data_IF_925839796078
#
_entry.id   IF_925839796078
#
_cell.length_a   1.000
_cell.length_b   1.000
_cell.length_c   1.000
_cell.angle_alpha   90.00
_cell.angle_beta   90.00
_cell.angle_gamma   90.00
#
_symmetry.space_group_name_H-M   'P 1'
#
loop_
_entity.id
_entity.type
_entity.pdbx_description
1 polymer ?
#
# COMPACT_ATOMS: atom_id res chain seq x y z
N UNK A 1 29.05 1.90 -26.26
CA UNK A 1 28.46 2.40 -25.34
C UNK A 1 29.09 2.77 -24.08
N UNK A 2 29.30 3.83 -23.50
CA UNK A 2 30.08 4.76 -22.47
C UNK A 2 29.08 4.51 -21.20
N UNK A 3 30.18 4.42 -19.63
CA UNK A 3 29.11 3.35 -18.50
C UNK A 3 28.31 4.75 -18.19
N UNK A 4 28.28 5.93 -18.48
CA UNK A 4 27.61 7.27 -18.09
C UNK A 4 26.21 6.51 -18.77
N UNK A 5 25.96 5.95 -20.14
CA UNK A 5 24.22 5.46 -21.05
C UNK A 5 24.08 4.02 -20.13
N UNK A 6 25.15 3.42 -19.57
CA UNK A 6 24.46 2.34 -18.58
C UNK A 6 23.72 2.92 -17.29
N UNK A 7 24.61 3.73 -16.54
CA UNK A 7 24.43 4.47 -15.46
C UNK A 7 22.85 5.06 -15.11
N UNK A 8 22.70 5.72 -16.55
CA UNK A 8 21.04 6.54 -16.80
C UNK A 8 20.73 5.12 -17.04
N UNK A 9 20.34 4.76 -17.89
CA UNK A 9 19.08 3.30 -17.99
C UNK A 9 18.95 2.62 -16.82
N UNK A 10 19.74 2.44 -15.71
CA UNK A 10 19.98 1.73 -14.53
C UNK A 10 18.63 2.39 -13.66
N UNK A 11 19.21 3.85 -13.78
CA UNK A 11 18.12 4.94 -12.72
C UNK A 11 16.90 4.92 -13.41
N UNK A 12 17.03 5.00 -14.73
CA UNK A 12 15.32 4.93 -15.39
C UNK A 12 14.61 3.62 -15.28
N UNK A 13 15.30 2.21 -14.96
CA UNK A 13 14.43 1.15 -14.58
C UNK A 13 14.56 1.11 -13.08
N UNK A 14 15.06 1.42 -12.36
CA UNK A 14 14.60 1.57 -11.29
C UNK A 14 13.65 2.75 -10.79
N UNK A 15 13.17 3.88 -11.04
CA UNK A 15 12.45 4.78 -11.35
C UNK A 15 11.02 3.96 -11.94
N UNK A 16 10.93 3.27 -12.53
CA UNK A 16 9.91 2.54 -13.21
C UNK A 16 9.74 1.51 -12.31
N UNK A 17 11.02 0.79 -12.07
CA UNK A 17 10.20 -0.19 -10.87
C UNK A 17 9.64 0.22 -9.53
N UNK A 18 9.88 1.42 -9.19
CA UNK A 18 9.26 2.10 -8.06
C UNK A 18 7.73 3.00 -8.36
N UNK A 19 7.43 3.30 -9.60
CA UNK A 19 6.89 3.56 -9.96
C UNK A 19 5.12 2.29 -9.52
N UNK A 20 5.72 0.90 -10.60
CA UNK A 20 5.36 -0.17 -10.00
C UNK A 20 4.87 -0.13 -9.21
N UNK A 21 5.82 -0.24 -8.34
CA UNK A 21 5.52 -0.89 -7.11
C UNK A 21 4.72 -0.51 -6.33
N UNK A 22 4.55 1.34 -6.43
CA UNK A 22 4.04 2.38 -5.61
C UNK A 22 2.37 2.24 -6.51
N UNK A 23 2.11 1.56 -7.85
CA UNK A 23 1.04 1.45 -8.42
C UNK A 23 0.51 0.14 -7.19
N UNK A 24 1.26 -0.92 -7.15
CA UNK A 24 0.35 -1.80 -6.77
C UNK A 24 0.47 -1.82 -5.46
N UNK A 25 0.83 -0.97 -4.71
CA UNK A 25 0.37 -1.23 -3.04
C UNK A 25 -0.82 -0.07 -3.11
N UNK A 26 -0.88 1.19 -3.97
CA UNK A 26 -2.20 2.03 -4.12
C UNK A 26 -3.26 0.86 -4.30
N UNK A 27 -3.33 0.11 -4.93
CA UNK A 27 -4.27 -1.23 -5.69
C UNK A 27 -4.79 -1.95 -4.77
N UNK A 28 -3.73 -2.69 -3.80
CA UNK A 28 -3.86 -3.29 -2.05
C UNK A 28 -4.24 -2.79 -1.08
N UNK A 29 -4.12 -1.25 -0.81
CA UNK A 29 -5.07 -0.66 0.24
C UNK A 29 -6.07 0.00 -0.12
N UNK A 30 -6.75 -0.19 -1.82
CA UNK A 30 -7.82 0.40 -2.27
C UNK A 30 -8.66 -0.98 -1.78
N UNK A 31 -8.18 -2.28 -2.28
CA UNK A 31 -9.09 -3.63 -2.03
C UNK A 31 -9.32 -3.65 -0.35
N UNK A 32 -8.07 -3.56 0.48
CA UNK A 32 -8.49 -3.68 1.92
C UNK A 32 -8.98 -2.60 2.61
N UNK A 33 -9.11 -0.71 1.70
CA UNK A 33 -10.11 -0.52 2.35
C UNK A 33 -11.79 -0.34 1.67
N UNK A 34 -12.03 -0.75 0.30
CA UNK A 34 -13.44 -1.58 0.06
C UNK A 34 -13.48 -2.79 1.06
N UNK A 35 -12.75 -3.39 1.48
CA UNK A 35 -13.40 -4.56 2.57
C UNK A 35 -13.90 -3.96 3.80
N UNK A 36 -12.90 -2.69 4.52
CA UNK A 36 -12.96 -2.44 5.62
C UNK A 36 -14.65 -1.68 5.69
N UNK A 37 -14.74 -0.98 4.52
CA UNK A 37 -16.01 -0.08 4.18
C UNK A 37 -17.11 -1.16 3.99
N UNK A 38 -17.35 -2.44 3.71
CA UNK A 38 -18.06 -3.08 3.24
C UNK A 38 -19.27 -2.96 4.79
N UNK A 39 -20.34 -3.04 4.35
CA UNK A 39 -21.73 -3.45 5.13
C UNK A 39 -21.89 -4.86 6.37
N UNK A 40 -21.05 -5.67 5.65
CA UNK A 40 -20.90 -6.92 6.32
C UNK A 40 -19.66 -7.36 6.59
N UNK A 41 -19.06 -6.31 6.82
CA UNK A 41 -17.50 -6.94 7.11
C UNK A 41 -17.33 -8.13 8.28
N UNK A 42 -16.56 -9.36 7.68
CA UNK A 42 -16.80 -10.46 8.21
C UNK A 42 -15.24 -10.67 9.00
N UNK A 43 -14.91 -11.91 9.47
CA UNK A 43 -13.67 -12.11 9.90
C UNK A 43 -12.55 -13.02 8.94
N UNK A 44 -13.28 -12.40 7.03
CA UNK A 44 -12.47 -12.87 6.69
C UNK A 44 -12.23 -12.12 5.97
N UNK A 45 -12.92 -11.00 5.76
CA UNK A 45 -12.72 -9.75 5.21
C UNK A 45 -11.43 -9.01 6.15
N UNK A 46 -12.20 -9.09 7.13
CA UNK A 46 -10.73 -8.39 8.28
C UNK A 46 -9.36 -8.75 8.16
N UNK A 47 -9.61 -10.28 8.50
CA UNK A 47 -8.03 -10.72 7.61
C UNK A 47 -7.39 -10.35 6.40
N UNK A 48 -8.23 -10.28 5.62
CA UNK A 48 -7.89 -9.62 3.86
C UNK A 48 -7.22 -8.22 4.11
N UNK A 49 -7.96 -7.19 4.51
CA UNK A 49 -7.77 -5.79 5.26
C UNK A 49 -6.46 -5.55 5.88
N UNK A 50 -6.59 -6.94 6.64
CA UNK A 50 -5.27 -6.67 7.69
C UNK A 50 -3.57 -7.05 6.66
N UNK A 51 -4.25 -7.78 5.96
CA UNK A 51 -3.06 -8.38 5.07
C UNK A 51 -2.63 -7.56 3.92
N UNK A 52 -3.70 -6.50 3.74
CA UNK A 52 -3.59 -5.49 2.46
C UNK A 52 -2.53 -4.58 3.33
N UNK A 53 -2.45 -4.28 4.58
CA UNK A 53 -2.37 -3.03 5.03
C UNK A 53 -0.75 -3.85 5.50
N UNK A 54 -0.80 -4.88 5.68
CA UNK A 54 1.20 -5.37 5.87
C UNK A 54 1.59 -5.41 5.08
N UNK A 55 0.99 -5.54 3.51
CA UNK A 55 1.91 -5.97 2.46
C UNK A 55 2.38 -4.42 2.04
N UNK A 56 1.49 -3.46 2.19
CA UNK A 56 1.90 -2.34 2.04
C UNK A 56 3.03 -1.86 2.77
N UNK A 57 2.87 -1.70 4.36
CA UNK A 57 3.72 -1.44 5.50
C UNK A 57 5.28 -1.83 4.73
N UNK A 58 5.17 -3.48 4.23
CA UNK A 58 6.58 -4.12 3.92
C UNK A 58 7.05 -3.56 2.91
N UNK A 59 6.45 -3.06 1.77
CA UNK A 59 7.25 -2.36 0.87
C UNK A 59 7.33 -1.30 0.40
N UNK A 60 6.43 -0.54 1.00
CA UNK A 60 6.68 1.57 1.58
C UNK A 60 7.93 1.55 1.79
N UNK A 61 9.00 0.43 2.40
CA UNK A 61 10.47 1.00 2.95
C UNK A 61 11.21 0.60 1.86
N UNK A 62 11.29 -0.15 0.63
CA UNK A 62 11.76 -0.03 -0.62
C UNK A 62 11.86 1.19 -1.76
N UNK A 63 10.45 2.15 -1.14
CA UNK A 63 10.83 2.73 -2.23
C UNK A 63 11.72 4.11 -2.38
N UNK A 64 12.13 4.52 -3.09
CA UNK A 64 12.88 5.90 -3.12
C UNK A 64 12.52 7.01 -3.29
N UNK A 65 11.01 6.99 -4.05
CA UNK A 65 10.46 8.67 -4.16
C UNK A 65 9.88 8.65 -2.84
N UNK A 66 9.75 9.93 -1.86
CA UNK A 66 9.43 10.45 -0.93
C UNK A 66 7.97 11.00 -1.26
N UNK A 67 7.54 11.38 -2.25
CA UNK A 67 6.25 12.01 -2.84
C UNK A 67 5.50 10.82 -2.48
N UNK A 68 5.86 9.55 -3.06
CA UNK A 68 4.59 8.63 -3.57
C UNK A 68 5.09 7.67 -1.66
N UNK A 69 5.66 7.28 -1.01
CA UNK A 69 5.94 7.29 0.29
C UNK A 69 5.15 7.86 1.24
N UNK A 70 4.66 8.96 0.59
CA UNK A 70 3.97 10.10 1.88
C UNK A 70 2.43 9.68 1.53
N UNK A 71 1.96 9.98 0.04
CA UNK A 71 1.37 9.76 -0.05
C UNK A 71 0.59 7.84 0.33
N UNK A 72 1.23 6.79 0.29
CA UNK A 72 0.76 5.66 0.44
C UNK A 72 1.00 5.38 2.18
N UNK A 73 1.91 6.19 2.74
CA UNK A 73 1.54 6.30 4.56
C UNK A 73 -0.26 6.99 5.00
N UNK A 74 -0.32 8.12 3.82
CA UNK A 74 -1.92 8.15 4.10
C UNK A 74 -2.97 7.68 3.69
N UNK A 75 -2.89 7.27 2.55
CA UNK A 75 -3.75 5.56 2.23
C UNK A 75 -3.36 4.61 3.08
N UNK A 76 -2.71 3.97 3.72
CA UNK A 76 -2.52 3.35 4.52
C UNK A 76 -2.79 3.45 6.24
N UNK A 77 -2.39 4.91 6.56
CA UNK A 77 -3.28 5.07 7.71
C UNK A 77 -5.26 5.11 7.92
N UNK A 78 -5.71 5.31 6.57
CA UNK A 78 -7.09 5.61 6.32
C UNK A 78 -7.70 4.51 6.20
N UNK A 79 -7.12 2.96 5.79
CA UNK A 79 -7.20 1.92 6.17
C UNK A 79 -7.54 1.12 7.34
N UNK A 80 -6.11 1.66 7.91
CA UNK A 80 -5.81 1.09 9.68
C UNK A 80 -7.20 1.55 10.26
N UNK A 81 -7.21 2.74 10.34
CA UNK A 81 -8.35 3.29 10.67
C UNK A 81 -9.75 2.81 10.71
N UNK A 82 -10.01 2.70 9.19
CA UNK A 82 -11.08 1.88 8.70
C UNK A 82 -11.49 0.26 9.55
N UNK A 83 -10.29 -0.17 9.84
CA UNK A 83 -10.88 -1.61 9.87
C UNK A 83 -10.56 -1.26 11.73
N UNK A 84 -9.85 -0.46 12.47
CA UNK A 84 -10.27 -0.50 13.79
C UNK A 84 -11.51 0.41 14.28
N UNK A 85 -12.10 0.67 13.26
CA UNK A 85 -13.75 1.52 13.38
C UNK A 85 -14.23 0.61 13.59
N UNK A 86 -13.84 -0.89 12.95
CA UNK A 86 -15.11 -2.65 12.75
C UNK A 86 -14.99 -3.26 13.70
N UNK A 87 -13.81 -2.93 14.67
CA UNK A 87 -13.45 -4.03 15.08
C UNK A 87 -14.38 -3.13 16.79
N UNK A 88 -13.93 -1.54 17.01
CA UNK A 88 -14.97 -1.13 18.26
C UNK A 88 -16.33 -1.07 17.65
N UNK A 89 -17.38 -1.43 16.51
CA UNK A 89 -18.46 -1.13 16.79
C UNK A 89 -18.74 -2.50 16.60
N UNK A 90 -18.39 -3.91 17.21
CA UNK A 90 -18.78 -4.67 17.35
C UNK A 90 -19.29 -4.51 19.13
N UNK A 91 -20.47 -5.03 19.26
CA UNK A 91 -21.12 -5.11 20.71
C UNK A 91 -20.86 -6.11 21.02
N UNK A 92 -19.64 -6.54 22.52
CA UNK A 92 -20.18 -7.63 23.10
C UNK A 92 -20.82 -8.43 23.42
#
# INVERSE_FOLDING_TARGET
MTDRSRESKLAELRAKTDEDLAEVIHRELASGIELASANDFDAGDHASAEQAYAIAMKFLATLADPAAVAALHLKSSQLRKAIDERIQAKPV
#
